data_IF_437617511149
#
_entry.id   IF_437617511149
#
_cell.length_a   1.000
_cell.length_b   1.000
_cell.length_c   1.000
_cell.angle_alpha   90.00
_cell.angle_beta   90.00
_cell.angle_gamma   90.00
#
_symmetry.space_group_name_H-M   'P 1'
#
loop_
_entity.id
_entity.type
_entity.pdbx_description
1 polymer ?
#
# COMPACT_ATOMS: atom_id res chain seq x y z
N UNK A 1 63.07 -8.84 28.55
CA UNK A 1 62.14 -7.64 30.08
C UNK A 1 61.02 -8.42 30.31
N UNK A 2 61.10 -9.29 31.69
CA UNK A 2 60.13 -9.05 32.49
C UNK A 2 58.71 -9.31 31.73
N UNK A 3 57.90 -10.55 31.90
CA UNK A 3 57.74 -12.03 32.91
C UNK A 3 56.32 -11.38 33.80
N UNK A 4 55.07 -11.82 33.59
CA UNK A 4 54.72 -12.56 35.14
C UNK A 4 53.43 -13.10 34.48
N UNK A 5 53.58 -14.38 35.03
CA UNK A 5 52.23 -15.54 35.35
C UNK A 5 52.26 -15.67 36.46
N UNK A 6 50.91 -16.04 36.75
CA UNK A 6 50.92 -17.06 37.77
C UNK A 6 49.38 -17.99 37.78
N UNK A 7 49.95 -19.39 38.01
CA UNK A 7 49.04 -20.48 38.03
C UNK A 7 48.40 -20.40 39.65
N UNK A 8 47.29 -21.33 39.73
CA UNK A 8 47.40 -22.31 40.22
C UNK A 8 45.98 -23.14 40.59
N UNK A 9 46.45 -24.48 39.74
CA UNK A 9 45.51 -25.88 40.04
C UNK A 9 45.95 -26.43 41.24
N UNK A 10 44.99 -27.29 41.80
CA UNK A 10 45.48 -28.07 42.73
C UNK A 10 44.01 -29.39 42.83
N UNK A 11 44.44 -30.49 42.84
CA UNK A 11 43.64 -31.97 43.05
C UNK A 11 43.25 -32.55 44.60
N UNK A 12 42.46 -33.01 45.00
CA UNK A 12 42.76 -34.29 46.01
C UNK A 12 41.79 -33.93 46.85
N UNK A 13 40.89 -35.34 47.67
CA UNK A 13 40.93 -36.48 47.26
C UNK A 13 40.10 -36.82 48.34
N UNK A 14 39.37 -38.21 47.70
CA UNK A 14 38.06 -39.39 48.69
C UNK A 14 38.78 -39.98 49.73
N UNK A 15 37.12 -40.09 49.98
CA UNK A 15 36.63 -41.33 51.30
C UNK A 15 37.60 -41.48 52.57
N UNK A 16 36.79 -42.10 53.92
CA UNK A 16 36.39 -42.84 54.01
C UNK A 16 35.54 -43.12 55.46
N UNK A 17 34.09 -43.99 55.23
CA UNK A 17 33.73 -44.23 56.20
C UNK A 17 34.52 -45.16 56.99
N UNK A 18 33.99 -45.35 58.47
CA UNK A 18 33.49 -47.17 58.54
C UNK A 18 32.21 -47.19 59.65
N UNK A 19 31.14 -47.78 59.58
CA UNK A 19 30.50 -48.50 60.38
C UNK A 19 31.01 -49.71 61.15
N UNK A 20 30.55 -49.67 62.44
CA UNK A 20 30.47 -50.99 63.24
C UNK A 20 29.55 -50.97 63.99
N UNK A 21 28.52 -51.92 64.37
CA UNK A 21 27.67 -52.01 65.17
C UNK A 21 27.55 -52.87 66.45
N UNK A 22 27.19 -53.15 67.49
CA UNK A 22 26.03 -53.78 68.07
C UNK A 22 26.04 -53.45 69.61
N UNK A 23 24.76 -53.28 69.96
CA UNK A 23 23.43 -54.29 70.45
C UNK A 23 22.38 -54.08 71.08
N UNK A 24 21.86 -54.25 71.03
CA UNK A 24 19.81 -54.58 71.45
C UNK A 24 19.73 -54.50 72.86
N UNK A 25 19.01 -55.38 73.62
CA UNK A 25 17.47 -54.12 74.00
C UNK A 25 17.23 -54.17 75.21
N UNK A 26 16.27 -52.65 75.26
CA UNK A 26 15.18 -53.27 76.19
C UNK A 26 14.00 -52.55 76.24
N UNK A 27 12.81 -53.00 75.95
CA UNK A 27 11.35 -52.17 75.70
C UNK A 27 10.76 -51.44 77.01
N UNK A 28 9.78 -51.19 76.85
CA UNK A 28 9.03 -50.04 75.62
C UNK A 28 8.26 -48.75 76.60
N UNK A 29 8.87 -47.54 76.38
CA UNK A 29 7.51 -46.38 76.75
C UNK A 29 7.19 -45.23 75.66
N UNK A 30 5.88 -45.57 75.76
CA UNK A 30 5.13 -44.72 74.59
C UNK A 30 4.68 -43.35 75.20
N UNK A 31 4.52 -42.55 73.87
CA UNK A 31 5.05 -41.36 73.37
C UNK A 31 4.46 -39.83 74.14
N UNK A 32 5.13 -38.90 74.49
CA UNK A 32 4.29 -37.85 74.71
C UNK A 32 4.75 -36.53 73.79
N UNK A 33 4.41 -35.51 73.53
CA UNK A 33 3.98 -35.05 71.75
C UNK A 33 4.95 -33.62 71.86
N UNK A 34 5.30 -33.68 70.63
CA UNK A 34 6.24 -32.53 69.89
C UNK A 34 5.37 -31.54 69.15
N UNK A 35 5.79 -30.28 69.76
CA UNK A 35 5.23 -28.82 69.53
C UNK A 35 5.07 -28.91 67.72
N UNK A 36 4.11 -28.56 67.21
CA UNK A 36 4.14 -28.56 65.77
C UNK A 36 4.05 -26.99 65.60
N UNK A 37 5.77 -26.67 64.69
CA UNK A 37 6.17 -25.75 64.08
C UNK A 37 5.09 -24.56 63.06
N UNK A 38 5.20 -23.42 63.19
CA UNK A 38 3.80 -22.39 62.83
C UNK A 38 4.32 -22.04 61.46
N UNK A 39 3.43 -22.41 60.14
CA UNK A 39 3.60 -22.64 58.26
C UNK A 39 3.69 -21.11 58.42
N UNK A 40 4.64 -20.46 57.69
CA UNK A 40 4.59 -19.15 57.13
C UNK A 40 3.82 -18.97 55.27
N UNK A 41 2.87 -18.57 55.57
CA UNK A 41 1.45 -17.66 54.51
C UNK A 41 2.47 -17.98 52.96
N UNK A 42 1.39 -19.14 52.06
CA UNK A 42 2.10 -18.42 50.72
C UNK A 42 2.03 -17.27 49.81
N UNK A 43 2.49 -16.97 48.75
CA UNK A 43 2.37 -15.71 48.09
C UNK A 43 0.80 -15.90 47.72
N UNK A 44 0.16 -14.76 47.22
CA UNK A 44 -0.80 -14.74 46.55
C UNK A 44 -0.84 -14.58 44.74
N UNK A 45 -1.31 -15.43 43.90
CA UNK A 45 -0.61 -15.57 42.36
C UNK A 45 -0.90 -13.94 42.11
N UNK A 46 0.22 -13.17 40.57
CA UNK A 46 0.17 -12.51 40.06
C UNK A 46 -0.88 -12.18 38.87
N UNK A 47 -1.48 -11.15 39.60
CA UNK A 47 -2.37 -11.12 37.97
C UNK A 47 -2.10 -11.16 36.62
N UNK A 48 -2.87 -12.41 35.78
CA UNK A 48 -2.80 -12.01 34.32
C UNK A 48 -2.91 -10.74 33.31
N UNK A 49 -2.29 -10.32 33.00
CA UNK A 49 -2.01 -9.19 32.00
C UNK A 49 -3.75 -9.72 31.56
N UNK A 50 -4.46 -8.39 31.11
CA UNK A 50 -5.90 -8.23 30.37
C UNK A 50 -5.26 -8.67 28.82
N UNK A 51 -6.27 -9.33 27.99
CA UNK A 51 -5.85 -9.48 27.13
C UNK A 51 -6.10 -8.20 26.34
N UNK A 52 -4.79 -7.35 25.61
CA UNK A 52 -4.71 -6.18 24.54
C UNK A 52 -6.11 -6.08 23.87
N UNK A 53 -6.80 -5.39 23.98
CA UNK A 53 -8.19 -4.82 22.84
C UNK A 53 -7.64 -5.03 21.32
N UNK A 54 -8.49 -6.11 20.32
CA UNK A 54 -7.58 -6.56 18.85
C UNK A 54 -7.88 -4.46 18.12
N UNK A 55 -6.75 -4.50 17.53
CA UNK A 55 -6.56 -3.47 17.27
C UNK A 55 -7.48 -3.26 15.82
N UNK A 56 -8.20 -1.99 15.27
CA UNK A 56 -9.22 -2.03 14.96
C UNK A 56 -8.88 -2.31 13.08
N UNK A 57 -9.95 -3.22 12.41
CA UNK A 57 -9.96 -3.85 11.45
C UNK A 57 -9.18 -2.65 10.32
N UNK A 58 -8.24 -2.88 9.79
CA UNK A 58 -7.50 -1.82 8.72
C UNK A 58 -8.56 -1.89 7.57
N UNK A 59 -8.84 -0.65 7.32
CA UNK A 59 -9.58 -0.09 6.04
C UNK A 59 -8.41 -0.63 5.11
N UNK A 60 -8.73 -1.92 4.35
CA UNK A 60 -7.99 -2.63 3.19
C UNK A 60 -7.76 -1.96 1.89
N UNK A 61 -8.99 -0.39 1.71
CA UNK A 61 -8.48 0.37 0.93
C UNK A 61 -7.90 1.81 1.22
N UNK A 62 -7.46 2.17 2.38
CA UNK A 62 -6.76 3.23 2.87
C UNK A 62 -5.35 3.34 2.32
N UNK A 63 -5.09 4.61 2.15
CA UNK A 63 -3.84 4.83 0.98
C UNK A 63 -2.79 4.17 1.59
N UNK A 64 -1.87 3.81 1.11
CA UNK A 64 -0.51 2.96 1.50
C UNK A 64 0.23 3.98 2.28
N UNK A 65 0.74 3.17 3.79
CA UNK A 65 1.76 4.23 4.93
C UNK A 65 3.01 4.26 3.76
N UNK A 66 3.92 5.24 4.24
CA UNK A 66 5.22 5.50 4.36
C UNK A 66 6.02 4.32 3.91
N UNK A 67 5.93 3.75 4.68
CA UNK A 67 6.61 2.15 5.16
C UNK A 67 6.27 1.02 3.71
N UNK A 68 4.82 0.77 3.59
CA UNK A 68 4.14 0.15 2.50
C UNK A 68 4.41 0.80 1.50
N UNK A 69 4.37 2.43 1.32
CA UNK A 69 5.29 2.70 -0.65
C UNK A 69 6.56 2.34 -0.73
N UNK A 70 7.31 2.07 0.63
CA UNK A 70 8.76 2.62 -0.06
C UNK A 70 8.98 0.72 0.06
N UNK A 71 8.02 0.02 0.57
CA UNK A 71 8.15 -1.31 0.32
C UNK A 71 7.89 -2.05 -0.91
N UNK A 72 6.88 -1.34 -1.40
CA UNK A 72 6.61 -1.44 -3.14
C UNK A 72 7.48 -1.64 -4.25
N UNK A 73 8.13 0.30 -3.80
CA UNK A 73 9.12 1.02 -4.75
C UNK A 73 10.62 0.02 -4.19
N UNK A 74 10.95 -0.98 -3.53
CA UNK A 74 12.15 -1.86 -2.99
C UNK A 74 12.60 -2.01 -4.39
N UNK A 75 12.13 -2.86 -5.01
CA UNK A 75 11.93 -3.80 -6.64
C UNK A 75 13.12 -2.61 -7.17
N UNK A 76 13.98 -3.41 -8.11
CA UNK A 76 14.22 -2.99 -8.98
C UNK A 76 13.58 -2.51 -10.31
N UNK A 77 13.51 -1.54 -11.07
CA UNK A 77 12.33 -1.25 -12.25
C UNK A 77 13.42 -1.38 -13.24
N UNK A 78 12.19 -2.79 -14.52
CA UNK A 78 12.61 -2.85 -15.69
C UNK A 78 13.06 -2.02 -16.05
N UNK A 79 13.93 -1.82 -17.28
CA UNK A 79 14.18 -0.70 -18.09
C UNK A 79 13.44 -0.77 -19.42
N UNK A 80 12.76 0.52 -19.26
CA UNK A 80 11.73 0.36 -20.39
C UNK A 80 12.55 0.58 -21.68
N UNK A 81 12.01 0.08 -22.44
CA UNK A 81 12.36 -0.17 -24.23
C UNK A 81 11.65 1.26 -24.42
N UNK A 82 12.26 1.77 -25.47
CA UNK A 82 12.29 3.16 -26.27
C UNK A 82 11.15 2.54 -26.91
N UNK A 83 10.00 3.28 -27.19
CA UNK A 83 8.69 3.57 -28.12
C UNK A 83 8.77 4.34 -29.03
N UNK A 84 8.28 4.15 -30.19
CA UNK A 84 8.91 5.00 -31.81
C UNK A 84 7.24 6.10 -31.46
N UNK A 85 6.61 4.95 -31.21
CA UNK A 85 4.67 5.33 -31.19
C UNK A 85 4.20 5.44 -30.21
N UNK A 86 3.40 6.63 -29.91
CA UNK A 86 2.94 6.77 -28.34
C UNK A 86 1.30 6.75 -28.36
N UNK A 87 0.83 5.98 -27.78
CA UNK A 87 -0.94 5.61 -27.93
C UNK A 87 -1.71 6.44 -26.76
N UNK A 88 -1.67 7.56 -27.19
CA UNK A 88 -2.30 8.69 -25.93
C UNK A 88 -3.55 8.46 -25.92
N UNK A 89 -4.66 7.64 -26.77
CA UNK A 89 -5.81 8.04 -26.64
C UNK A 89 -5.78 6.10 -27.16
N UNK A 90 -7.42 5.97 -26.63
CA UNK A 90 -8.25 4.28 -27.24
C UNK A 90 -8.71 4.36 -28.61
N UNK A 91 -8.57 4.12 -29.41
CA UNK A 91 -9.52 3.51 -30.56
C UNK A 91 -10.35 2.34 -30.16
N UNK A 92 -10.82 1.60 -29.28
CA UNK A 92 -11.84 0.55 -28.48
C UNK A 92 -13.29 2.30 -28.05
N UNK A 93 -14.29 1.95 -28.46
CA UNK A 93 -14.96 2.84 -28.73
C UNK A 93 -16.39 2.75 -27.86
N UNK A 94 -16.83 1.09 -27.80
CA UNK A 94 -17.69 0.18 -27.37
C UNK A 94 -17.42 -0.28 -25.90
N UNK A 95 -16.95 -0.11 -24.73
CA UNK A 95 -16.63 -0.43 -23.46
C UNK A 95 -18.30 -0.87 -23.10
N UNK A 96 -19.46 -0.32 -23.34
CA UNK A 96 -21.01 -0.14 -22.69
C UNK A 96 -20.63 -1.44 -22.79
N UNK A 97 -20.32 -2.55 -23.84
CA UNK A 97 -21.28 -3.76 -23.83
C UNK A 97 -20.46 -5.11 -23.26
N UNK A 98 -18.99 -4.18 -22.17
CA UNK A 98 -19.14 -5.20 -20.67
C UNK A 98 -19.62 -4.53 -19.85
N UNK A 99 -20.36 -3.49 -19.50
CA UNK A 99 -20.83 -3.55 -18.46
C UNK A 99 -21.81 -4.07 -17.77
N UNK A 100 -22.36 -4.82 -18.64
CA UNK A 100 -23.29 -5.86 -18.00
C UNK A 100 -22.35 -6.94 -16.96
N UNK A 101 -21.19 -7.20 -17.16
CA UNK A 101 -20.27 -8.43 -16.69
C UNK A 101 -19.17 -7.37 -15.72
N UNK A 102 -19.35 -6.33 -15.43
CA UNK A 102 -18.74 -5.41 -14.60
C UNK A 102 -18.91 -4.55 -13.60
N UNK A 103 -20.76 -4.14 -13.63
CA UNK A 103 -21.55 -2.72 -13.19
C UNK A 103 -21.52 -2.84 -11.60
N UNK A 104 -20.46 -2.29 -10.99
CA UNK A 104 -20.87 -2.04 -9.58
C UNK A 104 -19.83 -3.23 -8.56
N UNK A 105 -18.64 -4.27 -9.49
CA UNK A 105 -18.08 -5.10 -8.90
C UNK A 105 -17.27 -4.80 -7.53
N UNK A 106 -17.03 -3.62 -7.60
CA UNK A 106 -16.02 -3.06 -6.58
C UNK A 106 -14.47 -3.36 -6.68
N UNK A 107 -13.93 -3.04 -5.78
CA UNK A 107 -12.56 -4.11 -5.55
C UNK A 107 -11.26 -3.05 -6.66
N UNK A 108 -10.39 -3.75 -6.16
CA UNK A 108 -9.57 -3.04 -7.13
C UNK A 108 -9.11 -3.24 -8.96
N UNK A 109 -8.98 -2.24 -9.65
CA UNK A 109 -8.85 -2.30 -11.21
C UNK A 109 -7.43 -2.13 -11.58
N UNK A 110 -6.59 -3.18 -12.57
CA UNK A 110 -4.95 -3.10 -13.07
C UNK A 110 -5.88 -2.99 -14.50
N UNK A 111 -5.32 -2.33 -15.07
CA UNK A 111 -5.48 -1.95 -16.37
C UNK A 111 -4.13 -1.10 -17.70
N UNK A 112 -4.15 -1.10 -18.44
CA UNK A 112 -2.68 -0.71 -19.23
C UNK A 112 -3.43 -0.25 -20.54
N UNK A 113 -2.91 1.17 -20.74
CA UNK A 113 -3.31 1.72 -22.13
C UNK A 113 -3.83 3.76 -21.19
N UNK A 114 -4.43 4.14 -22.53
CA UNK A 114 -4.80 5.46 -22.19
C UNK A 114 -6.05 5.83 -21.18
N UNK A 115 -6.75 6.79 -21.87
CA UNK A 115 -7.95 6.95 -21.03
C UNK A 115 -9.21 6.42 -21.27
N UNK A 116 -9.12 5.24 -21.97
CA UNK A 116 -10.03 4.03 -21.88
C UNK A 116 -10.64 3.52 -20.55
N UNK A 117 -9.62 3.25 -19.46
CA UNK A 117 -9.42 2.45 -18.43
C UNK A 117 -10.43 3.54 -17.56
N UNK A 118 -10.51 4.64 -17.38
CA UNK A 118 -11.59 5.46 -16.32
C UNK A 118 -13.33 5.01 -16.99
N UNK A 119 -13.29 4.68 -17.73
CA UNK A 119 -14.63 4.47 -18.00
C UNK A 119 -15.31 2.98 -17.55
N UNK A 120 -14.16 1.72 -18.14
CA UNK A 120 -14.26 0.60 -17.02
C UNK A 120 -13.99 0.83 -15.59
N UNK A 121 -12.94 1.56 -15.24
CA UNK A 121 -12.79 1.95 -13.84
C UNK A 121 -14.26 2.33 -12.93
N UNK A 122 -15.01 3.41 -13.72
CA UNK A 122 -16.46 3.85 -13.34
C UNK A 122 -17.71 2.91 -13.61
N UNK A 123 -17.57 2.12 -14.14
CA UNK A 123 -18.49 1.78 -14.46
C UNK A 123 -18.60 0.11 -13.55
N UNK A 124 -17.23 -0.47 -12.87
CA UNK A 124 -17.09 -1.22 -12.01
C UNK A 124 -17.07 -0.68 -10.81
N UNK A 125 -16.94 0.53 -10.62
CA UNK A 125 -17.11 0.69 -9.38
C UNK A 125 -15.71 0.87 -8.23
N UNK A 126 -14.55 0.52 -9.32
CA UNK A 126 -13.68 0.38 -8.45
C UNK A 126 -12.76 1.30 -7.21
N UNK A 127 -11.80 0.48 -6.41
CA UNK A 127 -11.71 1.51 -4.70
C UNK A 127 -10.29 2.08 -5.24
N UNK A 128 -9.46 0.91 -5.69
CA UNK A 128 -8.35 1.04 -6.25
C UNK A 128 -7.77 0.72 -7.36
N UNK A 129 -6.72 1.64 -7.89
CA UNK A 129 -6.34 1.42 -9.48
C UNK A 129 -5.03 1.29 -9.42
N UNK A 130 -4.69 0.80 -10.57
CA UNK A 130 -3.33 0.42 -10.78
C UNK A 130 -3.21 0.19 -12.41
N UNK A 131 -2.73 1.76 -12.86
CA UNK A 131 -2.72 1.94 -14.48
C UNK A 131 -1.60 1.72 -14.64
N UNK A 132 -1.16 0.83 -15.74
CA UNK A 132 0.30 0.52 -16.16
C UNK A 132 1.00 0.58 -17.81
N UNK A 133 1.78 0.97 -17.95
CA UNK A 133 2.14 0.62 -19.11
C UNK A 133 3.33 0.70 -19.20
N UNK A 134 4.21 -0.24 -20.69
CA UNK A 134 5.50 0.15 -20.79
C UNK A 134 5.91 0.98 -21.41
N UNK A 135 4.99 2.42 -21.94
CA UNK A 135 5.36 3.57 -22.76
C UNK A 135 4.73 4.73 -21.02
N UNK A 136 6.56 5.02 -21.11
CA UNK A 136 6.70 6.07 -20.23
C UNK A 136 5.55 7.68 -20.45
N UNK A 137 5.57 7.66 -21.76
CA UNK A 137 4.37 8.86 -22.11
C UNK A 137 2.97 8.59 -21.44
N UNK A 138 2.57 7.24 -21.90
CA UNK A 138 0.96 6.96 -21.29
C UNK A 138 1.10 6.75 -20.00
N UNK A 139 2.02 6.58 -19.21
CA UNK A 139 2.12 6.41 -17.65
C UNK A 139 2.23 8.39 -16.80
N UNK A 140 3.01 9.38 -17.64
CA UNK A 140 3.27 10.40 -17.54
C UNK A 140 1.75 11.01 -18.16
N UNK A 141 1.32 10.53 -19.00
CA UNK A 141 -0.36 11.08 -18.71
C UNK A 141 -1.23 10.80 -18.10
N UNK A 142 -1.29 10.04 -18.00
CA UNK A 142 -2.16 9.11 -16.52
C UNK A 142 -1.41 10.46 -14.89
N UNK A 143 -0.68 10.61 -14.59
CA UNK A 143 -0.18 11.71 -13.86
C UNK A 143 -0.63 13.14 -14.25
N UNK A 144 -0.34 12.90 -15.51
CA UNK A 144 -1.13 14.40 -15.94
C UNK A 144 -2.66 14.91 -15.36
N UNK A 145 -3.38 13.83 -16.08
CA UNK A 145 -4.83 12.98 -15.92
C UNK A 145 -5.06 13.55 -14.39
N UNK A 146 -4.51 12.80 -13.92
CA UNK A 146 -4.42 12.76 -12.04
C UNK A 146 -4.99 13.97 -11.15
N UNK A 147 -4.40 15.07 -12.02
CA UNK A 147 -3.94 16.64 -11.52
C UNK A 147 -4.70 17.37 -12.28
N UNK A 148 -5.19 17.45 -13.44
CA UNK A 148 -5.89 17.86 -14.22
C UNK A 148 -7.11 17.48 -13.73
N UNK A 149 -7.81 16.01 -13.71
CA UNK A 149 -8.81 15.85 -13.53
C UNK A 149 -9.49 16.22 -11.86
N UNK A 150 -8.71 16.13 -10.77
CA UNK A 150 -8.78 16.95 -9.96
C UNK A 150 -9.49 18.30 -9.79
N UNK A 151 -8.34 19.33 -10.71
CA UNK A 151 -8.86 20.66 -11.28
C UNK A 151 -9.71 20.92 -12.10
N UNK A 152 -10.44 20.23 -12.29
CA UNK A 152 -11.86 20.38 -13.10
C UNK A 152 -12.99 19.52 -12.43
N UNK A 153 -14.28 20.54 -12.25
CA UNK A 153 -15.43 20.15 -11.71
C UNK A 153 -16.30 19.18 -12.28
N UNK A 154 -16.08 19.59 -13.82
CA UNK A 154 -16.95 18.71 -14.96
C UNK A 154 -16.26 17.60 -15.96
N UNK A 155 -16.53 17.45 -16.97
CA UNK A 155 -16.06 16.97 -18.29
C UNK A 155 -15.29 17.71 -19.01
N UNK A 156 -15.97 18.87 -19.41
CA UNK A 156 -15.87 20.31 -20.37
C UNK A 156 -14.94 21.29 -19.72
N UNK A 157 -14.65 21.42 -18.49
CA UNK A 157 -13.91 22.09 -17.88
C UNK A 157 -12.30 21.02 -18.09
N UNK A 158 -12.76 19.77 -17.94
CA UNK A 158 -11.28 18.89 -18.00
C UNK A 158 -10.54 19.01 -19.41
N UNK A 159 -11.70 19.02 -20.25
CA UNK A 159 -11.49 19.09 -21.77
C UNK A 159 -10.83 20.25 -22.12
N UNK A 160 -11.23 21.52 -21.72
CA UNK A 160 -10.55 22.67 -22.27
C UNK A 160 -9.08 22.86 -21.20
N UNK A 161 -8.74 22.15 -20.05
CA UNK A 161 -7.25 22.10 -19.82
C UNK A 161 -6.13 21.81 -20.63
N UNK A 162 -6.63 21.02 -21.37
CA UNK A 162 -5.93 20.32 -22.91
C UNK A 162 -5.67 21.38 -23.58
N UNK A 163 -6.77 22.43 -23.89
CA UNK A 163 -7.25 23.18 -25.07
C UNK A 163 -5.74 24.27 -25.20
N UNK A 164 -4.99 24.35 -26.11
CA UNK A 164 -3.93 25.36 -26.27
C UNK A 164 -4.01 26.57 -25.73
N UNK A 165 -4.99 27.05 -25.55
CA UNK A 165 -5.64 28.55 -24.79
C UNK A 165 -5.60 28.59 -23.87
N UNK A 166 -5.42 27.44 -23.40
CA UNK A 166 -5.63 27.20 -21.52
C UNK A 166 -4.02 26.57 -21.23
N UNK A 167 -2.92 26.10 -21.97
CA UNK A 167 -1.64 25.18 -22.15
C UNK A 167 -1.49 25.94 -20.77
N UNK A 168 -1.34 27.36 -20.53
CA UNK A 168 0.30 27.90 -19.58
C UNK A 168 -0.66 27.32 -18.34
N UNK A 169 -2.10 27.82 -17.57
CA UNK A 169 -2.49 27.17 -16.55
C UNK A 169 -2.76 26.29 -16.32
N UNK A 170 -2.92 25.36 -17.39
CA UNK A 170 -2.72 23.74 -16.69
C UNK A 170 -1.49 23.22 -16.28
N UNK A 171 -0.39 24.05 -17.05
CA UNK A 171 1.24 23.71 -16.95
C UNK A 171 1.46 24.51 -15.51
N UNK A 172 0.89 25.29 -15.34
CA UNK A 172 0.52 25.53 -14.07
C UNK A 172 0.14 24.97 -12.95
N UNK A 173 -0.92 24.35 -12.90
CA UNK A 173 -1.02 23.57 -12.13
C UNK A 173 -0.26 22.14 -11.90
N UNK A 174 0.06 21.75 -13.14
CA UNK A 174 1.19 20.38 -13.45
C UNK A 174 2.63 21.04 -12.49
N UNK A 175 2.72 22.21 -12.42
CA UNK A 175 4.29 22.44 -11.68
C UNK A 175 3.49 22.56 -10.16
N UNK A 176 3.01 23.01 -10.08
CA UNK A 176 2.58 22.91 -8.61
C UNK A 176 2.24 21.69 -7.87
N UNK A 177 1.44 20.74 -8.52
CA UNK A 177 1.63 19.38 -8.48
C UNK A 177 2.61 18.74 -8.22
N UNK A 178 4.07 19.03 -8.89
CA UNK A 178 5.29 18.15 -9.37
C UNK A 178 6.22 19.05 -8.90
N UNK A 179 6.17 19.82 -8.00
CA UNK A 179 7.36 20.81 -6.98
C UNK A 179 8.34 19.97 -6.29
N UNK A 180 8.00 18.69 -5.77
CA UNK A 180 8.73 17.99 -5.34
C UNK A 180 9.92 16.84 -6.35
N UNK A 181 9.26 17.01 -7.51
CA UNK A 181 9.84 16.21 -8.31
C UNK A 181 11.09 17.27 -8.86
N UNK A 182 12.15 16.22 -9.19
CA UNK A 182 13.21 16.11 -10.27
C UNK A 182 13.35 17.86 -11.31
N UNK A 183 13.71 18.16 -11.39
CA UNK A 183 13.99 18.81 -12.28
C UNK A 183 13.85 18.58 -14.17
N UNK A 184 14.15 16.95 -13.87
CA UNK A 184 14.08 16.80 -15.53
C UNK A 184 13.11 15.82 -15.72
N UNK A 185 12.37 15.36 -14.15
CA UNK A 185 10.89 14.87 -14.62
C UNK A 185 9.45 15.76 -14.94
N UNK A 186 10.31 17.06 -13.82
CA UNK A 186 9.34 18.42 -14.31
C UNK A 186 9.38 18.50 -16.05
N UNK A 187 10.26 18.62 -16.45
CA UNK A 187 10.26 19.03 -17.53
C UNK A 187 9.78 18.25 -18.35
N UNK A 188 10.44 16.58 -18.64
CA UNK A 188 9.52 15.78 -18.79
C UNK A 188 7.91 15.48 -18.93
N UNK A 189 7.10 15.76 -17.59
CA UNK A 189 5.41 15.83 -17.84
C UNK A 189 5.06 17.05 -18.37
N UNK A 190 5.77 18.37 -18.58
CA UNK A 190 5.46 19.48 -19.18
C UNK A 190 5.96 19.36 -20.76
N UNK A 191 6.46 18.57 -20.97
CA UNK A 191 6.61 18.35 -22.55
C UNK A 191 5.65 16.91 -23.14
N UNK A 192 5.82 16.02 -22.24
CA UNK A 192 4.44 15.01 -22.87
C UNK A 192 3.16 15.52 -22.54
N UNK A 193 2.58 16.42 -21.78
CA UNK A 193 1.47 17.55 -21.66
C UNK A 193 1.52 17.96 -23.35
N UNK A 194 2.10 18.61 -23.02
CA UNK A 194 2.53 19.56 -24.69
C UNK A 194 2.44 18.71 -26.02
N UNK A 195 2.92 17.60 -25.70
CA UNK A 195 3.04 16.74 -26.49
C UNK A 195 1.56 16.37 -27.05
N UNK A 196 1.13 15.70 -26.01
CA UNK A 196 -0.29 15.11 -26.28
C UNK A 196 -1.47 16.22 -26.31
N UNK A 197 -1.76 16.93 -25.60
CA UNK A 197 -2.79 17.91 -25.52
C UNK A 197 -3.90 17.80 -26.56
N UNK A 198 -3.08 18.65 -28.18
CA UNK A 198 -4.00 18.55 -28.89
C UNK A 198 -5.15 17.10 -29.40
N UNK A 199 -4.29 16.07 -28.96
CA UNK A 199 -4.93 14.93 -29.59
C UNK A 199 -5.85 14.32 -28.47
N UNK A 200 -5.80 14.67 -27.12
CA UNK A 200 -6.46 14.78 -26.03
C UNK A 200 -7.56 15.65 -25.95
N UNK A 201 -7.23 16.82 -26.50
CA UNK A 201 -8.85 17.80 -26.92
C UNK A 201 -9.77 17.20 -27.71
N UNK A 202 -8.97 16.83 -28.62
CA UNK A 202 -9.92 16.17 -29.86
C UNK A 202 -10.92 15.04 -29.14
N UNK A 203 -10.00 14.35 -29.04
CA UNK A 203 -10.76 13.10 -28.19
C UNK A 203 -11.52 13.10 -27.43
N UNK A 204 -11.24 13.93 -26.24
CA UNK A 204 -12.27 13.67 -24.74
C UNK A 204 -13.59 14.68 -25.41
N UNK A 205 -13.53 15.57 -26.55
CA UNK A 205 -14.62 16.09 -26.99
C UNK A 205 -15.95 14.47 -27.63
N UNK A 206 -15.41 14.07 -28.03
CA UNK A 206 -16.32 12.67 -29.10
C UNK A 206 -16.30 11.43 -27.21
N UNK A 207 -15.33 11.86 -26.23
CA UNK A 207 -15.96 10.46 -25.04
C UNK A 207 -16.96 11.26 -24.38
N UNK A 208 -16.87 12.51 -24.51
CA UNK A 208 -17.95 13.09 -23.54
C UNK A 208 -19.51 13.26 -24.43
N UNK A 209 -19.12 13.22 -26.07
CA UNK A 209 -20.43 12.67 -26.57
C UNK A 209 -20.97 11.53 -27.00
N UNK A 210 -19.82 10.56 -26.42
CA UNK A 210 -20.54 9.02 -25.95
C UNK A 210 -21.75 8.89 -25.49
N UNK A 211 -23.07 7.91 -25.96
CA UNK A 211 -23.79 7.16 -26.33
C UNK A 211 -24.44 5.97 -27.00
N UNK A 212 -25.20 5.40 -26.04
CA UNK A 212 -26.09 4.56 -27.17
C UNK A 212 -27.14 4.55 -26.42
N UNK A 213 -28.48 4.32 -27.49
CA UNK A 213 -29.80 5.03 -26.82
C UNK A 213 -29.83 5.59 -26.04
N UNK A 214 -29.47 6.72 -26.09
CA UNK A 214 -29.76 8.03 -24.91
C UNK A 214 -29.55 7.89 -23.84
N UNK A 215 -28.69 6.30 -23.57
CA UNK A 215 -27.42 6.62 -22.63
C UNK A 215 -26.50 7.12 -22.93
N UNK A 216 -25.62 7.42 -21.69
CA UNK A 216 -24.09 7.45 -21.57
C UNK A 216 -23.44 6.27 -21.50
N UNK A 217 -22.21 6.23 -22.16
CA UNK A 217 -21.60 5.05 -22.52
C UNK A 217 -19.94 5.50 -22.11
N UNK A 218 -19.47 6.36 -21.32
CA UNK A 218 -18.17 6.77 -21.10
C UNK A 218 -18.12 7.56 -19.84
N UNK A 219 -16.94 7.55 -19.16
CA UNK A 219 -16.81 8.19 -17.89
C UNK A 219 -16.72 9.97 -18.24
N UNK A 220 -16.69 10.43 -19.33
CA UNK A 220 -16.90 11.54 -19.30
C UNK A 220 -18.63 12.07 -19.87
N UNK A 221 -19.54 10.82 -20.42
CA UNK A 221 -20.20 11.38 -20.66
C UNK A 221 -21.82 11.22 -19.56
N UNK A 222 -21.29 10.40 -18.69
CA UNK A 222 -22.13 10.51 -17.34
C UNK A 222 -21.24 10.92 -16.68
N UNK A 223 -22.07 11.91 -15.71
CA UNK A 223 -21.63 12.72 -14.51
C UNK A 223 -21.49 11.81 -13.09
N UNK A 224 -21.85 10.79 -13.18
CA UNK A 224 -21.88 9.90 -11.78
C UNK A 224 -20.96 9.18 -12.29
N UNK A 225 -20.39 8.78 -13.33
CA UNK A 225 -19.20 8.32 -13.27
C UNK A 225 -17.96 8.88 -13.41
N UNK A 226 -18.06 10.24 -13.61
CA UNK A 226 -16.70 11.01 -13.72
C UNK A 226 -16.84 11.52 -12.33
N UNK A 227 -18.16 11.33 -11.26
CA UNK A 227 -17.45 12.01 -10.14
C UNK A 227 -16.98 10.78 -9.28
N UNK A 228 -17.15 9.21 -9.52
CA UNK A 228 -16.71 8.92 -9.24
C UNK A 228 -15.04 8.37 -9.46
N UNK A 229 -14.61 8.98 -10.81
CA UNK A 229 -13.11 8.60 -11.15
C UNK A 229 -12.54 10.44 -10.30
N UNK A 230 -13.35 11.08 -10.41
CA UNK A 230 -12.45 12.45 -9.44
C UNK A 230 -12.34 11.80 -7.62
N UNK A 231 -13.04 11.22 -7.07
CA UNK A 231 -13.02 10.72 -6.16
C UNK A 231 -11.92 9.95 -5.82
N UNK A 232 -10.89 9.43 -6.71
CA UNK A 232 -10.15 8.22 -6.60
C UNK A 232 -8.92 8.98 -6.17
#
# INVERSE_FOLDING_TARGET
MLLAALLAFACGGRATEPAAATSAPRPPDAPQPEAIAAVEPEPAPAAEPEPAEPAPPKDPLAPLSAEQKATLWAGDADPLAPTSIHYVKSNEIRHDVWFPYIDGIGGAYVGVGSDQNYTVIAAARAELVFLLDIDQRVVDLHRIYEVLIEASEDPETLRERFNKDNAEESIALLDAAFADLDEAEQRRLRNDYRYSRETVFRHLRTVISRDRAGKPTSWLSDPAMYAHIRKL
#
